data_IF_958252679954
#
_entry.id   IF_958252679954
#
_cell.length_a   1.000
_cell.length_b   1.000
_cell.length_c   1.000
_cell.angle_alpha   90.00
_cell.angle_beta   90.00
_cell.angle_gamma   90.00
#
_symmetry.space_group_name_H-M   'P 1'
#
loop_
_entity.id
_entity.type
_entity.pdbx_description
1 polymer ?
#
# COMPACT_ATOMS: atom_id res chain seq x y z
N UNK A 1 -2.99 -58.71 -0.19
CA UNK A 1 -2.54 -59.48 -1.22
C UNK A 1 -2.48 -58.46 -2.56
N UNK A 2 -1.34 -58.38 -2.88
CA UNK A 2 -1.36 -57.37 -3.97
C UNK A 2 -1.74 -56.07 -3.96
N UNK A 3 -0.57 -54.98 -4.15
CA UNK A 3 0.54 -54.81 -4.65
C UNK A 3 1.01 -54.69 -5.56
N UNK A 4 1.28 -53.37 -5.95
CA UNK A 4 1.87 -52.95 -7.57
C UNK A 4 2.58 -51.55 -7.17
N UNK A 5 3.70 -50.72 -6.94
CA UNK A 5 4.62 -50.78 -8.07
C UNK A 5 4.19 -50.39 -9.15
N UNK A 6 4.67 -49.24 -9.54
CA UNK A 6 4.83 -48.28 -10.88
C UNK A 6 6.30 -47.02 -10.18
N UNK A 7 7.82 -47.90 -10.60
CA UNK A 7 8.81 -46.35 -10.64
C UNK A 7 8.95 -46.00 -11.97
N UNK A 8 10.09 -45.14 -11.85
CA UNK A 8 11.11 -44.43 -12.20
C UNK A 8 10.71 -44.14 -13.79
N UNK A 9 10.36 -43.48 -14.50
CA UNK A 9 9.98 -43.45 -16.14
C UNK A 9 10.31 -41.47 -16.25
N UNK A 10 10.24 -41.04 -15.07
CA UNK A 10 10.50 -39.41 -15.12
C UNK A 10 11.72 -38.72 -15.09
N UNK A 11 12.51 -39.60 -14.11
CA UNK A 11 13.72 -38.95 -13.48
C UNK A 11 14.85 -39.09 -14.67
N UNK A 12 14.58 -39.93 -16.14
CA UNK A 12 15.97 -39.95 -16.89
C UNK A 12 15.60 -39.14 -17.74
N UNK A 13 14.19 -38.42 -18.33
CA UNK A 13 14.88 -37.01 -19.24
C UNK A 13 15.86 -35.79 -19.14
N UNK A 14 16.47 -35.71 -17.98
CA UNK A 14 17.14 -34.42 -17.80
C UNK A 14 18.62 -35.03 -17.94
N UNK A 15 19.31 -36.34 -18.30
CA UNK A 15 20.46 -36.93 -17.98
C UNK A 15 21.33 -36.36 -19.44
N UNK A 16 20.49 -36.13 -20.35
CA UNK A 16 21.17 -36.17 -21.92
C UNK A 16 21.40 -34.47 -22.52
N UNK A 17 21.65 -33.25 -21.94
CA UNK A 17 21.56 -31.96 -22.61
C UNK A 17 22.82 -31.85 -21.98
N UNK A 18 23.86 -32.02 -22.90
CA UNK A 18 25.89 -31.62 -23.01
C UNK A 18 25.46 -29.79 -23.16
N UNK A 19 26.51 -29.24 -22.13
CA UNK A 19 26.42 -27.87 -22.19
C UNK A 19 27.36 -27.14 -23.20
N UNK A 20 26.89 -26.84 -24.51
CA UNK A 20 27.32 -26.33 -25.73
C UNK A 20 28.23 -25.19 -24.78
N UNK A 21 29.60 -25.07 -24.86
CA UNK A 21 29.90 -24.09 -24.22
C UNK A 21 30.51 -22.72 -25.20
N UNK A 22 29.77 -21.82 -25.50
CA UNK A 22 30.17 -20.27 -26.31
C UNK A 22 30.94 -19.33 -25.40
N UNK A 23 32.15 -19.90 -25.67
CA UNK A 23 32.98 -18.75 -24.70
C UNK A 23 33.24 -17.45 -26.38
N UNK A 24 32.50 -16.35 -25.84
CA UNK A 24 33.24 -15.37 -25.67
C UNK A 24 33.28 -13.95 -24.62
N UNK A 25 33.83 -14.27 -23.72
CA UNK A 25 34.20 -13.20 -22.74
C UNK A 25 34.18 -11.45 -23.92
N UNK A 26 33.13 -11.02 -23.30
CA UNK A 26 33.75 -9.37 -23.56
C UNK A 26 35.02 -8.88 -23.20
N UNK A 27 36.14 -8.68 -23.84
CA UNK A 27 37.02 -7.92 -23.19
C UNK A 27 37.15 -6.61 -22.65
N UNK A 28 37.52 -6.23 -21.36
CA UNK A 28 37.57 -4.82 -20.85
C UNK A 28 38.00 -3.96 -21.87
N UNK A 29 37.23 -3.20 -22.66
CA UNK A 29 38.18 -2.35 -23.56
C UNK A 29 37.49 -1.76 -24.86
N UNK A 30 36.56 -2.75 -25.10
CA UNK A 30 35.35 -2.61 -26.35
C UNK A 30 33.87 -1.54 -26.29
N UNK A 31 33.70 -0.93 -25.13
CA UNK A 31 32.92 -0.38 -24.34
C UNK A 31 33.30 1.49 -24.46
N UNK A 32 34.37 1.75 -24.17
CA UNK A 32 35.30 2.82 -24.27
C UNK A 32 35.56 3.56 -26.06
N UNK A 33 35.64 2.68 -26.80
CA UNK A 33 35.63 2.47 -28.26
C UNK A 33 34.55 3.47 -28.57
N UNK A 34 33.49 2.94 -28.26
CA UNK A 34 32.02 3.25 -28.37
C UNK A 34 31.64 4.48 -28.51
N UNK A 35 32.26 5.28 -26.87
CA UNK A 35 32.37 6.54 -26.51
C UNK A 35 32.83 7.46 -27.26
N UNK A 36 33.72 7.07 -28.01
CA UNK A 36 34.71 8.15 -28.75
C UNK A 36 34.28 9.00 -30.03
N UNK A 37 33.40 7.98 -30.73
CA UNK A 37 33.09 8.44 -31.74
C UNK A 37 31.73 9.12 -32.51
N UNK A 38 31.31 9.74 -31.44
CA UNK A 38 30.06 10.94 -31.66
C UNK A 38 30.72 11.88 -31.83
N UNK A 39 31.17 12.63 -32.77
CA UNK A 39 31.59 13.92 -33.06
C UNK A 39 30.18 14.87 -33.03
N UNK A 40 30.62 15.93 -32.39
CA UNK A 40 29.74 17.60 -32.19
C UNK A 40 28.86 17.39 -32.81
N UNK A 41 27.72 17.06 -32.66
CA UNK A 41 26.22 18.01 -33.04
C UNK A 41 26.50 19.15 -31.70
N UNK A 42 26.59 20.01 -32.40
CA UNK A 42 26.45 21.13 -31.76
C UNK A 42 24.97 21.80 -31.43
N UNK A 43 24.39 21.58 -30.08
CA UNK A 43 22.40 22.17 -29.82
C UNK A 43 22.97 23.86 -29.35
N UNK A 44 22.11 24.13 -30.23
CA UNK A 44 21.83 25.68 -30.07
C UNK A 44 20.45 25.45 -29.32
N UNK A 45 20.60 26.08 -28.32
CA UNK A 45 19.24 25.84 -27.69
C UNK A 45 18.29 27.17 -27.57
N UNK A 46 18.88 28.34 -28.48
CA UNK A 46 18.14 29.72 -28.92
C UNK A 46 17.48 29.61 -30.28
N UNK A 47 17.61 28.83 -31.48
CA UNK A 47 17.16 28.92 -32.40
C UNK A 47 15.12 28.61 -32.49
N UNK A 48 14.98 29.20 -32.09
CA UNK A 48 13.00 29.52 -32.36
C UNK A 48 12.66 29.83 -33.86
N UNK A 49 12.80 28.92 -34.86
CA UNK A 49 11.55 29.72 -35.87
C UNK A 49 11.59 28.39 -37.06
N UNK A 50 10.98 27.65 -37.39
CA UNK A 50 11.18 27.13 -38.76
C UNK A 50 10.77 27.62 -40.03
N UNK A 51 11.50 27.19 -40.97
CA UNK A 51 11.63 28.26 -42.11
C UNK A 51 10.02 28.11 -42.76
N UNK A 52 9.38 29.32 -43.07
CA UNK A 52 8.23 29.78 -43.81
C UNK A 52 8.73 29.43 -45.43
N UNK A 53 8.27 28.45 -45.83
CA UNK A 53 8.05 27.72 -47.60
C UNK A 53 6.81 28.74 -48.28
N UNK A 54 7.01 29.69 -48.56
CA UNK A 54 5.39 30.15 -49.01
C UNK A 54 5.29 29.19 -50.57
N UNK A 55 4.09 28.40 -50.50
CA UNK A 55 3.88 27.90 -51.37
C UNK A 55 2.09 29.23 -52.10
N UNK A 56 2.75 29.51 -53.04
CA UNK A 56 1.83 30.16 -54.05
C UNK A 56 0.58 29.34 -54.68
N UNK A 57 -0.77 30.12 -54.22
CA UNK A 57 -2.16 29.44 -54.12
C UNK A 57 -2.95 29.34 -56.11
N UNK A 58 -3.30 28.54 -55.54
CA UNK A 58 -4.89 27.82 -56.19
C UNK A 58 -6.16 28.18 -55.95
N UNK A 59 -7.16 28.66 -56.70
CA UNK A 59 -8.10 29.17 -56.09
C UNK A 59 -9.09 27.63 -55.99
N UNK A 60 -10.31 28.13 -55.10
CA UNK A 60 -10.63 27.38 -54.45
C UNK A 60 -12.17 26.96 -55.76
N UNK A 61 -12.31 25.50 -55.47
CA UNK A 61 -13.53 24.51 -56.52
C UNK A 61 -14.77 24.35 -55.52
N UNK A 62 -16.06 24.82 -55.76
CA UNK A 62 -17.10 24.83 -54.78
C UNK A 62 -17.71 23.33 -54.73
N UNK A 63 -18.25 22.59 -53.69
CA UNK A 63 -18.77 22.43 -52.83
C UNK A 63 -19.70 20.60 -53.47
N UNK A 64 -19.39 19.59 -52.72
CA UNK A 64 -20.86 18.96 -52.75
C UNK A 64 -20.62 17.91 -51.56
N UNK A 65 -21.51 17.99 -50.10
CA UNK A 65 -21.42 16.86 -48.72
C UNK A 65 -21.71 15.77 -49.00
N UNK A 66 -20.84 14.52 -49.17
CA UNK A 66 -21.16 13.28 -49.55
C UNK A 66 -22.28 12.49 -48.08
N UNK A 67 -23.52 12.35 -48.21
CA UNK A 67 -24.04 11.74 -47.15
C UNK A 67 -23.85 10.14 -46.76
N UNK A 68 -22.38 10.01 -46.15
CA UNK A 68 -22.33 8.67 -45.47
C UNK A 68 -20.39 8.50 -45.15
N UNK A 69 -20.83 9.39 -43.77
CA UNK A 69 -19.21 9.14 -43.45
C UNK A 69 -19.19 7.92 -42.34
N UNK A 70 -18.56 6.44 -42.67
CA UNK A 70 -19.17 6.10 -41.24
C UNK A 70 -18.32 6.32 -40.05
N UNK A 71 -19.35 6.72 -38.48
CA UNK A 71 -18.84 6.97 -37.82
C UNK A 71 -17.75 6.38 -37.39
N UNK A 72 -16.27 6.97 -37.38
CA UNK A 72 -15.60 6.63 -36.22
C UNK A 72 -16.02 5.94 -35.16
N UNK A 73 -15.95 5.03 -34.62
CA UNK A 73 -16.03 4.63 -33.27
C UNK A 73 -15.15 5.87 -32.26
N UNK A 74 -15.39 6.74 -32.19
CA UNK A 74 -14.59 7.26 -30.64
C UNK A 74 -14.62 6.55 -29.57
N UNK A 75 -13.07 5.96 -29.24
CA UNK A 75 -12.74 5.86 -27.86
C UNK A 75 -13.06 6.62 -27.38
N UNK A 76 -14.38 6.49 -26.01
CA UNK A 76 -14.47 7.06 -24.90
C UNK A 76 -13.35 7.73 -24.33
N UNK A 77 -13.38 9.14 -24.49
CA UNK A 77 -12.62 10.18 -23.46
C UNK A 77 -11.39 9.99 -23.04
N UNK A 78 -10.71 9.33 -23.81
CA UNK A 78 -9.12 9.94 -23.27
C UNK A 78 -8.61 11.14 -24.02
N UNK A 79 -8.65 12.08 -23.57
CA UNK A 79 -7.92 13.72 -23.61
C UNK A 79 -6.72 13.35 -23.31
N UNK A 80 -5.38 13.11 -24.38
CA UNK A 80 -4.36 13.45 -23.84
C UNK A 80 -3.85 14.61 -23.30
N UNK A 81 -4.27 14.58 -21.95
CA UNK A 81 -3.82 15.96 -21.03
C UNK A 81 -2.52 15.23 -20.95
N UNK A 82 -1.22 16.23 -21.91
CA UNK A 82 -0.22 15.90 -21.69
C UNK A 82 0.31 15.61 -20.05
N UNK A 83 1.03 14.82 -19.03
CA UNK A 83 0.85 14.67 -17.72
C UNK A 83 2.00 15.15 -17.79
N UNK A 84 1.87 16.04 -17.08
CA UNK A 84 2.76 17.52 -16.80
C UNK A 84 3.56 16.89 -15.76
N UNK A 85 4.78 15.91 -15.66
CA UNK A 85 5.23 15.12 -14.65
C UNK A 85 5.48 16.54 -13.66
N UNK A 86 5.42 16.99 -12.43
CA UNK A 86 6.01 17.87 -11.62
C UNK A 86 6.22 17.43 -10.24
N UNK A 87 7.24 18.24 -9.38
CA UNK A 87 7.45 17.57 -8.18
C UNK A 87 6.49 18.89 -7.13
N UNK A 88 5.71 17.91 -6.43
CA UNK A 88 4.28 18.05 -5.51
C UNK A 88 5.11 18.37 -3.44
N UNK A 89 5.14 19.31 -2.95
CA UNK A 89 5.87 19.38 -1.72
C UNK A 89 4.58 19.60 -0.56
N UNK A 90 4.18 18.30 0.32
CA UNK A 90 3.47 18.08 1.15
C UNK A 90 2.27 17.50 0.34
N UNK A 91 1.74 16.60 -0.67
CA UNK A 91 0.88 16.10 -1.15
C UNK A 91 -0.26 15.89 -0.21
N UNK A 92 -1.43 16.03 -0.07
CA UNK A 92 -2.17 15.59 0.67
C UNK A 92 -2.75 14.22 0.40
N UNK A 93 -3.35 14.00 -0.24
CA UNK A 93 -2.98 12.68 -0.69
C UNK A 93 -2.07 11.73 -0.66
N UNK A 94 -1.89 10.38 -0.97
CA UNK A 94 -1.52 9.14 -0.92
C UNK A 94 -1.26 8.70 -2.23
N UNK A 95 -0.29 8.10 -3.27
CA UNK A 95 -0.20 7.26 -4.31
C UNK A 95 -0.79 5.61 -3.85
N UNK A 96 -0.05 5.58 -2.23
CA UNK A 96 -0.41 4.09 -1.70
C UNK A 96 -1.31 4.40 -0.58
N UNK A 97 -2.49 4.38 -0.45
CA UNK A 97 -3.50 4.71 0.52
C UNK A 97 -3.04 3.37 1.90
N UNK A 98 -3.40 3.80 3.06
CA UNK A 98 -3.04 3.11 3.95
C UNK A 98 -4.44 1.77 3.03
N UNK A 99 -4.18 0.32 4.29
CA UNK A 99 -4.98 -0.72 4.17
C UNK A 99 -5.91 -0.34 5.40
N UNK A 100 -7.21 -0.45 5.10
CA UNK A 100 -8.02 0.22 5.58
C UNK A 100 -8.52 -0.74 6.57
N UNK A 101 -8.73 -1.93 7.00
CA UNK A 101 -8.72 -3.18 8.21
C UNK A 101 -7.25 -3.31 8.54
N UNK A 102 -6.11 -2.67 8.19
CA UNK A 102 -5.05 -3.00 8.76
C UNK A 102 -5.10 -2.40 10.32
N UNK A 103 -4.67 -2.92 11.36
CA UNK A 103 -5.02 -2.46 12.82
C UNK A 103 -3.79 -1.51 13.27
N UNK A 104 -2.72 -1.75 12.29
CA UNK A 104 -1.72 -1.38 12.74
C UNK A 104 -1.36 -0.09 11.92
N UNK A 105 -1.91 0.49 11.07
CA UNK A 105 -2.12 1.80 10.37
C UNK A 105 -1.80 2.60 11.07
N UNK A 106 -1.06 3.81 10.76
CA UNK A 106 -0.78 5.02 11.49
C UNK A 106 -2.10 6.20 11.04
N UNK A 107 -3.18 6.24 11.73
CA UNK A 107 -4.32 7.00 11.44
C UNK A 107 -4.86 7.46 12.18
N UNK A 108 -6.10 8.76 12.00
CA UNK A 108 -6.65 8.39 13.79
C UNK A 108 -7.90 7.81 13.97
N UNK A 109 -7.88 7.24 14.84
CA UNK A 109 -9.10 6.05 14.73
C UNK A 109 -9.51 5.86 16.75
N UNK A 110 -10.71 5.63 16.58
CA UNK A 110 -11.29 4.68 17.49
C UNK A 110 -12.39 3.38 17.40
N UNK A 111 -12.29 3.01 18.43
CA UNK A 111 -12.99 1.38 18.00
C UNK A 111 -13.57 1.45 19.86
N UNK A 112 -15.00 1.08 20.08
CA UNK A 112 -15.09 0.18 21.19
C UNK A 112 -15.60 -1.07 20.61
N UNK A 113 -15.14 -2.09 21.66
CA UNK A 113 -14.94 -3.84 21.46
C UNK A 113 -15.59 -4.15 23.21
N UNK A 114 -15.97 -5.22 22.72
CA UNK A 114 -16.15 -5.79 24.08
C UNK A 114 -15.76 -7.61 23.91
N UNK A 115 -14.91 -7.72 24.46
CA UNK A 115 -14.20 -9.25 24.61
C UNK A 115 -15.16 -9.97 25.06
N UNK A 116 -14.90 -11.40 24.65
CA UNK A 116 -16.07 -12.96 25.68
C UNK A 116 -15.01 -12.54 27.36
N UNK A 117 -15.94 -12.55 28.01
CA UNK A 117 -15.23 -12.32 29.65
C UNK A 117 -14.65 -11.37 29.95
N UNK A 118 -14.61 -9.95 29.30
CA UNK A 118 -13.66 -9.27 29.28
C UNK A 118 -14.60 -7.69 29.69
N UNK A 119 -13.87 -7.05 30.13
CA UNK A 119 -14.59 -5.35 29.69
C UNK A 119 -15.17 -4.69 28.85
N UNK A 120 -15.75 -3.86 28.73
CA UNK A 120 -15.54 -2.87 28.05
C UNK A 120 -14.19 -2.16 27.17
N UNK A 121 -13.76 -2.28 26.02
CA UNK A 121 -12.39 -1.90 25.70
C UNK A 121 -12.65 -1.06 25.05
N UNK A 122 -11.68 0.52 24.54
CA UNK A 122 -11.37 1.71 23.74
C UNK A 122 -10.21 1.38 22.94
N UNK A 123 -10.06 0.86 21.72
CA UNK A 123 -8.89 1.00 21.22
C UNK A 123 -8.59 2.22 20.29
N UNK A 124 -8.16 3.09 20.61
CA UNK A 124 -7.44 4.10 20.50
C UNK A 124 -6.31 4.15 19.47
N UNK A 125 -6.41 4.75 17.97
CA UNK A 125 -5.01 5.46 17.37
C UNK A 125 -4.66 6.72 17.29
N UNK A 126 -3.54 7.29 17.94
CA UNK A 126 -3.79 8.68 17.63
C UNK A 126 -2.17 8.80 16.80
N UNK A 127 -2.27 8.83 15.61
CA UNK A 127 -1.32 8.98 14.22
C UNK A 127 -1.67 9.66 13.26
N UNK A 128 -0.94 9.43 11.94
CA UNK A 128 -1.21 9.53 10.63
C UNK A 128 0.21 9.42 9.51
N UNK A 129 -0.14 9.53 8.29
CA UNK A 129 0.87 9.40 7.64
C UNK A 129 0.98 11.06 6.61
N UNK A 130 2.02 11.39 6.49
CA UNK A 130 2.46 12.35 5.91
C UNK A 130 3.21 12.67 4.59
N UNK A 131 2.69 13.39 3.42
CA UNK A 131 3.51 12.93 2.09
C UNK A 131 4.38 14.04 2.36
N UNK A 132 6.06 13.73 2.38
CA UNK A 132 6.48 14.96 2.17
C UNK A 132 6.81 15.90 0.41
N UNK A 133 7.29 14.48 -0.15
CA UNK A 133 7.16 15.01 -1.67
C UNK A 133 6.95 14.05 -2.58
N UNK A 134 6.53 14.37 -3.84
CA UNK A 134 5.64 13.66 -4.69
C UNK A 134 6.28 14.02 -6.32
N UNK A 135 6.91 13.16 -6.86
CA UNK A 135 7.26 12.92 -8.39
C UNK A 135 6.71 12.62 -9.20
N UNK A 136 5.16 13.21 -10.12
CA UNK A 136 4.45 11.91 -10.79
C UNK A 136 3.38 13.19 -11.47
N UNK A 137 2.54 12.42 -12.00
CA UNK A 137 1.54 13.17 -12.56
C UNK A 137 0.55 13.89 -11.78
N UNK A 138 -0.46 15.19 -12.47
CA UNK A 138 -1.71 15.52 -11.46
C UNK A 138 -2.83 14.44 -11.49
N UNK A 139 -2.92 13.60 -11.52
CA UNK A 139 -4.01 12.52 -11.95
C UNK A 139 -4.74 12.33 -10.80
N UNK A 140 -5.89 12.99 -10.73
CA UNK A 140 -6.66 12.12 -9.46
C UNK A 140 -7.37 11.06 -9.54
N UNK A 141 -7.87 10.69 -8.20
CA UNK A 141 -8.41 9.18 -8.18
C UNK A 141 -7.26 8.42 -8.19
N UNK A 142 -7.46 6.62 -8.00
CA UNK A 142 -7.14 5.54 -7.57
C UNK A 142 -5.92 5.45 -8.77
N UNK A 143 -5.83 6.03 -9.92
CA UNK A 143 -4.67 5.20 -10.66
C UNK A 143 -3.41 6.14 -10.85
N UNK A 144 -2.60 6.40 -10.18
CA UNK A 144 -1.62 7.85 -9.78
C UNK A 144 -0.77 6.70 -10.70
N UNK A 145 0.02 8.41 -11.40
CA UNK A 145 1.34 7.66 -11.53
C UNK A 145 2.38 8.85 -10.77
N UNK A 146 3.94 8.37 -10.55
CA UNK A 146 4.87 8.25 -9.92
C UNK A 146 5.27 7.86 -8.74
N UNK A 147 6.34 8.96 -7.53
CA UNK A 147 6.66 8.20 -6.92
C UNK A 147 6.74 9.04 -5.93
N UNK A 148 6.04 8.50 -4.23
CA UNK A 148 5.70 9.48 -3.43
C UNK A 148 6.47 9.05 -2.25
N UNK A 149 7.28 10.12 -1.38
CA UNK A 149 8.25 9.77 0.05
C UNK A 149 6.69 10.46 1.17
N UNK A 150 6.46 9.24 1.69
CA UNK A 150 5.84 9.75 3.60
C UNK A 150 6.39 9.44 4.34
N UNK A 151 6.28 10.09 5.35
CA UNK A 151 6.92 9.79 7.17
C UNK A 151 5.33 9.30 7.87
N UNK A 152 5.25 8.50 8.58
CA UNK A 152 4.29 8.11 9.37
C UNK A 152 4.77 7.77 10.92
N UNK A 153 3.54 8.34 11.77
CA UNK A 153 3.82 8.33 13.41
C UNK A 153 2.44 8.11 13.77
N UNK A 154 2.39 6.72 15.02
CA UNK A 154 0.78 6.50 15.75
C UNK A 154 1.68 6.25 17.25
N UNK A 155 0.24 6.54 17.95
CA UNK A 155 0.04 5.78 19.01
C UNK A 155 -1.16 5.06 19.39
N UNK A 156 -0.96 3.81 19.51
CA UNK A 156 -1.88 2.42 19.29
C UNK A 156 -2.51 2.38 20.92
N UNK A 157 -3.42 3.05 21.65
CA UNK A 157 -3.69 2.99 22.73
C UNK A 157 -5.23 1.84 22.98
N UNK A 158 -5.15 0.75 23.96
CA UNK A 158 -6.11 0.35 24.45
C UNK A 158 -6.47 0.47 25.94
N UNK A 159 -7.49 1.01 26.21
CA UNK A 159 -8.36 1.50 27.24
C UNK A 159 -9.16 0.52 27.84
N UNK A 160 -9.34 0.45 29.42
CA UNK A 160 -10.12 -0.49 30.63
C UNK A 160 -10.80 0.66 30.53
N UNK A 161 -12.16 0.49 29.69
CA UNK A 161 -13.45 1.60 29.98
C UNK A 161 -14.22 1.56 31.63
N UNK A 162 -14.39 0.20 31.87
CA UNK A 162 -14.81 -0.56 33.09
C UNK A 162 -14.04 -0.14 34.69
N UNK A 163 -12.17 -0.01 34.32
CA UNK A 163 -11.73 0.04 34.88
C UNK A 163 -10.68 1.24 35.29
N UNK A 164 -11.46 2.78 35.21
CA UNK A 164 -11.40 4.18 35.10
C UNK A 164 -10.55 4.90 34.09
N UNK A 165 -11.16 3.89 32.83
CA UNK A 165 -10.24 4.05 31.55
C UNK A 165 -8.45 3.92 31.79
N UNK A 166 -8.06 2.82 32.90
CA UNK A 166 -6.66 2.49 32.60
C UNK A 166 -6.22 2.02 31.42
N UNK A 167 -4.90 2.42 31.01
CA UNK A 167 -4.28 1.76 30.26
C UNK A 167 -3.95 0.66 30.24
N UNK A 168 -4.36 -0.54 29.15
CA UNK A 168 -3.76 -1.65 29.01
C UNK A 168 -2.56 -1.96 28.46
N UNK A 169 -2.55 -1.35 27.33
CA UNK A 169 -1.29 -1.16 26.56
C UNK A 169 -1.00 -0.42 25.42
N UNK A 170 0.15 0.19 24.82
CA UNK A 170 -0.14 1.16 24.05
C UNK A 170 1.44 0.84 22.83
N UNK A 171 0.92 0.63 21.37
CA UNK A 171 1.63 0.37 20.42
C UNK A 171 2.54 1.40 19.94
N UNK A 172 3.53 1.86 19.97
CA UNK A 172 3.96 2.99 19.10
C UNK A 172 5.06 2.91 17.83
N UNK A 173 4.44 3.52 16.86
CA UNK A 173 4.99 3.03 15.38
C UNK A 173 5.50 4.32 14.81
N UNK A 174 6.84 4.51 14.14
CA UNK A 174 7.29 4.86 13.18
C UNK A 174 7.40 4.67 11.94
N UNK A 175 7.44 5.38 10.88
CA UNK A 175 7.92 4.97 9.59
C UNK A 175 8.22 5.60 8.30
N UNK A 176 8.84 5.34 7.33
CA UNK A 176 9.15 6.06 6.06
C UNK A 176 8.79 5.25 5.07
N UNK A 177 8.01 5.23 4.22
CA UNK A 177 7.26 4.41 3.17
C UNK A 177 7.75 5.16 1.77
N UNK A 178 8.18 4.75 1.00
CA UNK A 178 8.23 5.04 -0.61
C UNK A 178 7.23 4.72 -1.02
N UNK A 179 6.36 5.04 -2.30
CA UNK A 179 5.38 4.61 -3.28
C UNK A 179 5.34 4.87 -4.22
N UNK A 180 4.90 3.57 -5.21
CA UNK A 180 5.10 4.11 -6.92
C UNK A 180 3.74 3.74 -6.93
N UNK A 181 3.48 4.68 -8.14
CA UNK A 181 2.26 4.21 -9.13
C UNK A 181 2.01 4.00 -10.35
N UNK A 182 1.78 2.92 -10.97
CA UNK A 182 1.70 2.86 -12.05
C UNK A 182 0.33 2.49 -12.68
N UNK A 183 -0.35 3.30 -13.04
CA UNK A 183 -1.67 3.49 -13.06
C UNK A 183 -2.75 2.48 -12.40
N UNK A 184 -3.29 1.02 -12.54
CA UNK A 184 -3.76 0.20 -11.52
C UNK A 184 -2.96 -0.60 -10.60
N UNK A 185 -1.53 -0.40 -10.97
CA UNK A 185 -0.79 -0.83 -10.03
C UNK A 185 0.05 0.23 -9.13
N UNK A 186 0.55 -0.26 -7.69
CA UNK A 186 0.98 0.24 -7.01
C UNK A 186 1.89 -0.67 -6.05
N UNK A 187 2.83 0.14 -5.63
CA UNK A 187 4.07 -0.64 -5.28
C UNK A 187 4.31 0.00 -3.91
N UNK A 188 5.08 -0.45 -2.64
CA UNK A 188 5.92 0.34 -1.93
C UNK A 188 6.85 -0.35 -0.89
N UNK A 189 7.73 0.55 -0.60
CA UNK A 189 8.90 -0.10 -0.28
C UNK A 189 9.36 0.46 1.46
N UNK A 190 9.24 0.12 2.13
CA UNK A 190 10.02 1.38 3.57
C UNK A 190 10.74 0.74 4.61
N UNK A 191 10.36 1.29 5.80
CA UNK A 191 11.44 1.52 7.29
C UNK A 191 9.99 1.30 8.16
N UNK A 192 10.01 0.86 9.11
CA UNK A 192 8.88 0.91 10.60
C UNK A 192 9.61 0.64 11.32
N UNK A 193 10.26 1.29 13.16
CA UNK A 193 10.14 0.64 13.93
C UNK A 193 8.45 0.61 14.15
N UNK A 194 8.65 -0.12 15.60
CA UNK A 194 7.63 -0.78 16.33
C UNK A 194 7.86 -1.01 17.49
N UNK A 195 7.46 -0.54 19.03
CA UNK A 195 7.73 -1.35 20.39
C UNK A 195 6.31 -0.59 21.04
N UNK A 196 6.28 -1.87 22.00
CA UNK A 196 4.61 -2.17 22.82
C UNK A 196 5.24 -1.65 23.82
N UNK A 197 4.18 -1.21 24.41
CA UNK A 197 4.60 -1.03 26.24
C UNK A 197 3.37 -1.72 27.27
N UNK A 198 3.17 -1.84 27.79
CA UNK A 198 2.15 -2.58 28.93
C UNK A 198 1.73 -1.29 29.94
N UNK A 199 1.09 -0.83 30.28
CA UNK A 199 0.32 0.14 31.03
C UNK A 199 0.79 0.34 32.24
N UNK A 200 1.39 1.11 33.51
CA UNK A 200 1.36 1.05 34.43
C UNK A 200 0.60 0.65 35.16
N UNK A 201 -0.82 1.40 35.04
CA UNK A 201 -2.41 1.43 35.72
C UNK A 201 -2.72 -0.04 36.24
N UNK A 202 -2.11 -1.24 34.55
CA UNK A 202 -2.10 -2.44 34.59
C UNK A 202 -1.37 -3.14 35.15
N UNK A 203 -0.24 -2.93 35.25
CA UNK A 203 0.96 -3.75 35.99
C UNK A 203 0.89 -3.34 37.53
N UNK A 204 0.33 -2.00 37.93
CA UNK A 204 -0.10 -1.80 39.19
C UNK A 204 -1.27 -2.87 39.77
N UNK A 205 -2.15 -3.13 39.22
CA UNK A 205 -3.34 -4.15 39.15
C UNK A 205 -2.82 -5.69 38.63
N UNK A 206 -2.07 -5.74 37.88
CA UNK A 206 -1.80 -7.17 37.84
C UNK A 206 -0.20 -7.41 37.87
N UNK A 207 0.39 -7.45 39.30
CA UNK A 207 1.74 -7.64 39.50
C UNK A 207 2.24 -8.83 39.31
N UNK A 208 2.14 -9.89 39.02
CA UNK A 208 2.57 -11.06 38.78
C UNK A 208 2.42 -11.31 36.91
N UNK A 209 2.57 -9.89 36.36
CA UNK A 209 2.32 -10.00 34.55
C UNK A 209 4.22 -9.53 34.58
N UNK A 210 3.99 -10.46 33.69
CA UNK A 210 5.49 -10.22 32.83
C UNK A 210 5.81 -9.49 32.03
N UNK A 211 6.26 -8.07 32.32
CA UNK A 211 6.55 -7.06 31.73
C UNK A 211 7.52 -7.56 30.20
N UNK A 212 6.47 -7.82 28.92
CA UNK A 212 7.56 -8.14 27.63
C UNK A 212 7.73 -6.30 27.28
N UNK A 213 9.34 -6.48 26.71
CA UNK A 213 9.77 -5.78 25.59
C UNK A 213 9.82 -5.50 24.15
N UNK A 214 8.35 -5.97 23.88
CA UNK A 214 7.91 -6.19 22.27
C UNK A 214 8.69 -4.82 21.58
N UNK A 215 9.44 -5.48 20.65
CA UNK A 215 9.80 -4.33 20.15
C UNK A 215 10.55 -5.19 18.20
N UNK A 216 10.17 -4.18 17.03
CA UNK A 216 11.02 -4.34 15.45
C UNK A 216 11.24 -3.33 14.81
N UNK A 217 12.40 -3.28 13.98
CA UNK A 217 12.71 -2.76 12.96
C UNK A 217 12.73 -3.10 11.44
N UNK A 218 11.67 -2.59 10.72
CA UNK A 218 11.09 -3.76 9.31
C UNK A 218 11.60 -2.80 8.44
N UNK A 219 12.33 -3.71 7.55
CA UNK A 219 12.03 -3.38 6.53
C UNK A 219 11.03 -3.89 5.31
N UNK A 220 10.09 -3.18 4.76
CA UNK A 220 9.06 -4.14 3.85
C UNK A 220 8.73 -3.79 2.63
N UNK A 221 7.98 -4.30 1.93
CA UNK A 221 7.51 -4.41 0.34
C UNK A 221 6.52 -4.80 0.19
N UNK A 222 5.89 -3.83 -0.19
CA UNK A 222 4.09 -4.31 -0.81
C UNK A 222 3.67 -3.71 -2.13
N UNK A 223 3.01 -4.41 -2.38
CA UNK A 223 2.24 -4.16 -3.66
C UNK A 223 0.66 -4.33 -4.02
N UNK A 224 -0.29 -3.66 -4.17
CA UNK A 224 -1.51 -3.43 -4.52
C UNK A 224 -1.74 -3.24 -6.12
N UNK A 225 -2.87 -3.91 -6.44
CA UNK A 225 -4.07 -4.08 -7.37
C UNK A 225 -4.94 -3.27 -7.32
N UNK A 226 -5.88 -2.37 -8.38
CA UNK A 226 -7.00 -2.06 -7.86
C UNK A 226 -7.66 -2.65 -9.60
N UNK A 227 -8.38 -3.82 -8.91
CA UNK A 227 -9.60 -4.55 -9.96
C UNK A 227 -10.47 -3.45 -10.55
N UNK A 228 -11.06 -2.22 -9.51
CA UNK A 228 -11.83 -1.60 -10.68
C UNK A 228 -11.60 0.09 -9.76
N UNK A 229 -12.11 1.22 -9.87
CA UNK A 229 -12.07 1.99 -9.39
C UNK A 229 -12.22 2.22 -7.84
N UNK A 230 -12.76 1.17 -7.28
CA UNK A 230 -13.07 1.04 -6.09
C UNK A 230 -12.85 0.18 -5.09
N UNK A 231 -12.34 -1.22 -5.90
CA UNK A 231 -11.77 -2.24 -5.19
C UNK A 231 -10.12 -2.74 -5.61
N UNK A 232 -9.85 -2.90 -4.42
CA UNK A 232 -8.22 -2.99 -4.44
C UNK A 232 -7.81 -4.22 -3.54
N UNK A 233 -6.90 -4.91 -4.02
CA UNK A 233 -6.40 -5.81 -3.42
C UNK A 233 -4.61 -6.05 -3.23
N UNK A 234 -4.37 -6.19 -2.24
CA UNK A 234 -2.72 -5.82 -2.02
C UNK A 234 -2.14 -7.15 -0.87
N UNK A 235 -0.63 -7.03 -1.14
CA UNK A 235 0.15 -7.90 -0.31
C UNK A 235 0.93 -7.30 0.12
N UNK A 236 2.04 -7.29 1.14
CA UNK A 236 3.11 -7.08 1.88
C UNK A 236 3.93 -8.04 2.80
N UNK A 237 5.23 -7.83 2.51
CA UNK A 237 6.34 -8.46 3.15
C UNK A 237 6.99 -7.79 4.07
N UNK A 238 7.23 -8.23 5.56
CA UNK A 238 7.98 -7.36 6.06
C UNK A 238 9.39 -7.83 6.52
N UNK A 239 10.51 -7.67 6.94
CA UNK A 239 11.39 -8.31 7.17
C UNK A 239 11.69 -7.53 8.26
N UNK A 240 11.99 -8.21 9.82
CA UNK A 240 12.45 -7.23 10.52
C UNK A 240 14.15 -7.94 10.72
N UNK A 241 14.74 -6.12 10.65
CA UNK A 241 16.30 -6.94 11.02
C UNK A 241 17.06 -6.35 12.19
N UNK A 242 16.09 -6.19 13.21
CA UNK A 242 15.92 -6.25 14.55
C UNK A 242 15.16 -6.28 15.18
N UNK A 243 15.00 -7.25 16.02
CA UNK A 243 13.41 -7.94 16.64
C UNK A 243 13.96 -8.60 18.26
N UNK A 244 13.34 -7.95 19.69
CA UNK A 244 12.99 -7.92 20.51
C UNK A 244 11.63 -8.47 20.89
N UNK A 245 11.15 -9.98 21.60
CA UNK A 245 10.56 -11.08 21.52
C UNK A 245 9.44 -11.09 20.22
N UNK A 246 9.35 -10.39 19.49
CA UNK A 246 9.38 -10.68 18.15
C UNK A 246 10.21 -11.49 17.44
N UNK A 247 9.60 -12.13 15.73
CA UNK A 247 10.39 -12.34 15.07
C UNK A 247 10.49 -11.90 13.66
N UNK A 248 11.70 -12.12 12.87
CA UNK A 248 12.11 -11.80 11.67
C UNK A 248 10.71 -10.97 10.83
N UNK A 249 9.98 -12.32 10.35
CA UNK A 249 8.69 -12.37 9.04
C UNK A 249 7.52 -11.79 9.37
N UNK A 250 6.75 -11.00 8.71
CA UNK A 250 5.49 -10.98 8.66
C UNK A 250 5.15 -10.83 7.21
N UNK A 251 3.80 -11.18 6.77
CA UNK A 251 3.09 -11.16 5.64
C UNK A 251 1.05 -10.45 6.30
N UNK A 252 1.24 -9.92 5.30
CA UNK A 252 -0.14 -8.97 5.24
C UNK A 252 -0.52 -9.05 3.89
N UNK A 253 -1.43 -9.24 3.84
CA UNK A 253 -2.89 -9.48 2.33
C UNK A 253 -3.95 -8.67 2.91
N UNK A 254 -5.04 -8.58 1.69
CA UNK A 254 -6.12 -8.36 2.20
C UNK A 254 -6.80 -7.77 0.60
N UNK A 255 -8.16 -7.01 0.66
CA UNK A 255 -9.23 -6.64 -0.12
C UNK A 255 -10.30 -5.96 0.20
N UNK A 256 -9.46 -4.53 -0.33
CA UNK A 256 -10.72 -3.27 0.40
C UNK A 256 -11.89 -3.04 -0.81
N UNK A 257 -12.97 -2.17 -0.34
CA UNK A 257 -14.20 -1.99 -1.66
C UNK A 257 -14.48 -0.38 -0.87
N UNK A 258 -14.11 1.14 -1.41
CA UNK A 258 -14.31 2.17 -0.35
C UNK A 258 -14.16 3.32 -1.73
N UNK A 259 -14.73 4.30 -1.41
CA UNK A 259 -15.23 5.48 -2.29
C UNK A 259 -13.71 5.64 -2.20
N UNK A 260 -13.26 6.40 -3.58
CA UNK A 260 -12.10 6.80 -4.55
C UNK A 260 -12.28 8.62 -5.02
N UNK A 261 -13.79 8.85 -5.23
CA UNK A 261 -13.89 9.94 -5.84
C UNK A 261 -14.86 10.78 -4.52
N UNK A 262 -14.76 12.10 -4.30
CA UNK A 262 -15.57 12.77 -3.29
C UNK A 262 -16.83 12.47 -3.36
N UNK A 263 -17.03 12.32 -1.94
CA UNK A 263 -18.24 11.59 -1.60
C UNK A 263 -19.61 12.53 -1.21
N UNK A 264 -19.28 14.15 -1.13
CA UNK A 264 -20.46 15.02 -0.26
C UNK A 264 -20.51 14.75 0.78
N UNK A 265 -21.97 15.06 1.65
CA UNK A 265 -22.55 14.62 2.29
C UNK A 265 -23.34 13.50 2.51
N UNK A 266 -23.64 12.98 0.80
CA UNK A 266 -24.27 11.58 0.75
C UNK A 266 -23.36 10.02 1.49
N UNK A 267 -21.97 10.46 1.27
CA UNK A 267 -21.23 9.01 2.28
C UNK A 267 -21.25 8.19 0.80
N UNK A 268 -20.55 7.01 0.83
CA UNK A 268 -20.95 5.57 0.25
C UNK A 268 -20.51 4.21 1.09
N UNK A 269 -20.65 3.63 0.73
CA UNK A 269 -20.51 2.05 1.60
C UNK A 269 -19.08 1.90 1.11
N UNK A 270 -18.34 1.03 2.65
CA UNK A 270 -16.62 0.13 2.03
C UNK A 270 -17.04 -1.19 3.08
N UNK A 271 -16.32 -1.78 2.26
CA UNK A 271 -16.06 -2.98 3.22
C UNK A 271 -14.28 -3.32 3.07
N UNK A 272 -13.62 -4.55 4.04
CA UNK A 272 -12.62 -4.53 4.07
C UNK A 272 -12.28 -5.79 4.31
N UNK A 273 -11.43 -6.82 4.05
CA UNK A 273 -10.85 -7.75 5.00
C UNK A 273 -9.38 -7.88 4.80
N UNK A 274 -8.89 -8.06 5.77
CA UNK A 274 -6.82 -8.21 6.16
C UNK A 274 -6.72 -9.14 7.19
N UNK A 275 -5.61 -9.71 6.18
CA UNK A 275 -5.16 -10.55 7.29
C UNK A 275 -3.79 -10.60 7.66
N UNK A 276 -3.12 -10.55 8.57
CA UNK A 276 -2.04 -10.44 9.38
C UNK A 276 -1.30 -11.30 9.67
N UNK A 277 -0.01 -12.42 8.87
CA UNK A 277 0.46 -13.42 9.68
C UNK A 277 1.51 -12.98 10.38
N UNK A 278 2.21 -13.70 11.32
CA UNK A 278 3.58 -13.00 11.83
C UNK A 278 4.13 -14.35 12.42
N UNK A 279 5.71 -14.55 11.99
CA UNK A 279 6.47 -15.40 12.52
C UNK A 279 6.58 -15.92 13.58
N UNK A 280 6.59 -15.39 14.75
CA UNK A 280 6.65 -15.15 16.16
C UNK A 280 5.27 -15.97 16.94
N UNK A 281 4.27 -16.32 15.90
CA UNK A 281 2.69 -17.31 16.30
C UNK A 281 2.89 -18.18 15.15
N UNK A 282 4.20 -19.15 14.64
CA UNK A 282 4.56 -19.63 13.58
C UNK A 282 3.62 -19.67 12.73
N UNK A 283 3.28 -18.47 12.18
CA UNK A 283 2.42 -17.76 11.07
C UNK A 283 0.88 -18.04 11.42
N UNK A 284 0.53 -18.35 12.46
CA UNK A 284 -0.20 -17.42 12.62
C UNK A 284 -0.43 -15.75 12.91
N UNK A 285 -1.81 -15.57 13.51
CA UNK A 285 -1.78 -14.24 13.25
C UNK A 285 -3.25 -13.88 13.61
N UNK A 286 -3.72 -12.65 12.27
CA UNK A 286 -5.51 -12.00 12.72
C UNK A 286 -6.32 -12.15 11.32
N UNK A 287 -6.89 -12.04 11.27
CA UNK A 287 -8.16 -11.44 10.82
C UNK A 287 -9.15 -10.41 10.88
N UNK A 288 -8.92 -9.53 10.49
CA UNK A 288 -10.15 -8.43 10.21
C UNK A 288 -10.87 -7.97 9.02
N UNK A 289 -12.32 -7.66 9.82
CA UNK A 289 -13.20 -7.44 8.93
C UNK A 289 -13.74 -5.99 9.27
N UNK A 290 -14.03 -5.16 8.33
CA UNK A 290 -14.86 -3.75 8.41
C UNK A 290 -15.53 -3.55 7.39
N UNK A 291 -17.00 -3.19 7.71
CA UNK A 291 -17.48 -2.74 6.97
C UNK A 291 -18.51 -1.20 7.41
N UNK A 292 -19.11 -0.62 6.47
CA UNK A 292 -19.86 0.17 7.02
C UNK A 292 -20.04 1.86 5.99
N UNK A 293 -20.07 2.92 6.66
CA UNK A 293 -20.73 3.75 5.64
C UNK A 293 -18.93 4.68 5.51
N UNK A 294 -18.41 5.37 4.94
CA UNK A 294 -17.43 6.43 4.38
C UNK A 294 -18.00 7.90 3.44
N UNK A 295 -16.74 8.67 4.14
CA UNK A 295 -16.94 9.95 3.20
C UNK A 295 -15.62 10.46 3.05
N UNK A 296 -15.79 10.29 1.50
CA UNK A 296 -14.13 11.29 0.91
C UNK A 296 -14.21 12.01 0.16
N UNK A 297 -12.86 12.88 0.93
CA UNK A 297 -12.90 14.63 1.10
C UNK A 297 -12.15 14.76 -0.33
N UNK A 298 -12.03 16.03 -1.13
CA UNK A 298 -11.39 16.32 -2.13
C UNK A 298 -9.70 16.19 -1.97
N UNK A 299 -9.30 16.20 -0.88
CA UNK A 299 -7.98 16.60 -0.53
C UNK A 299 -7.47 15.05 -0.31
N UNK A 300 -8.26 14.19 -0.04
CA UNK A 300 -7.89 12.26 -0.25
C UNK A 300 -8.57 12.16 1.09
N UNK A 301 -8.45 13.02 2.14
CA UNK A 301 -9.33 12.71 3.27
C UNK A 301 -10.38 11.03 3.44
N UNK A 302 -10.60 10.38 3.92
CA UNK A 302 -11.20 9.74 4.31
C UNK A 302 -11.51 9.32 5.51
N UNK A 303 -12.79 9.93 5.90
CA UNK A 303 -13.52 9.20 6.99
C UNK A 303 -14.52 7.91 6.57
N UNK A 304 -14.31 7.13 7.96
CA UNK A 304 -15.12 5.90 8.05
C UNK A 304 -15.86 5.46 9.37
N UNK A 305 -17.15 5.20 9.18
CA UNK A 305 -17.94 5.07 10.45
C UNK A 305 -18.55 3.40 10.37
N UNK A 306 -18.31 2.42 10.90
CA UNK A 306 -19.10 1.12 10.98
C UNK A 306 -18.49 0.00 12.08
N UNK A 307 -18.64 -1.41 11.44
CA UNK A 307 -18.40 -2.52 12.45
C UNK A 307 -17.30 -2.98 12.03
N UNK A 308 -15.97 -3.18 12.82
CA UNK A 308 -15.26 -3.59 13.20
C UNK A 308 -15.43 -5.55 13.96
N UNK A 309 -14.34 -6.06 13.30
CA UNK A 309 -14.71 -7.53 13.39
C UNK A 309 -13.37 -8.28 13.42
N UNK A 310 -12.62 -8.54 14.25
CA UNK A 310 -11.30 -8.85 14.30
C UNK A 310 -11.06 -10.84 15.05
N UNK A 311 -10.43 -11.27 14.67
CA UNK A 311 -10.26 -12.35 14.93
C UNK A 311 -8.10 -13.19 14.99
N UNK A 312 -7.83 -13.06 16.57
CA UNK A 312 -6.61 -13.46 15.89
C UNK A 312 -5.75 -13.19 17.52
N UNK A 313 -4.48 -13.10 16.96
CA UNK A 313 -3.64 -13.07 18.10
C UNK A 313 -3.45 -11.27 18.52
N UNK A 314 -3.72 -10.91 19.56
CA UNK A 314 -3.77 -9.88 20.42
C UNK A 314 -3.15 -8.78 19.30
N UNK A 315 -3.80 -7.62 18.93
CA UNK A 315 -3.85 -6.24 18.21
C UNK A 315 -2.49 -5.48 19.70
N UNK A 316 -2.35 -5.65 20.32
CA UNK A 316 -1.83 -5.21 21.65
C UNK A 316 -0.32 -6.03 21.55
N UNK A 317 0.90 -5.54 21.00
CA UNK A 317 2.11 -6.49 20.72
C UNK A 317 2.51 -6.85 22.29
N UNK A 318 2.46 -5.88 23.32
CA UNK A 318 2.83 -6.77 24.86
C UNK A 318 2.09 -7.85 25.13
N UNK A 319 0.67 -8.15 24.97
CA UNK A 319 -0.13 -9.22 24.96
C UNK A 319 0.15 -10.09 23.47
N UNK A 320 0.63 -9.94 22.91
CA UNK A 320 1.17 -10.87 20.82
C UNK A 320 0.59 -12.65 21.12
N UNK A 321 0.85 -13.06 22.31
CA UNK A 321 0.30 -14.33 22.13
C UNK A 321 -0.86 -14.68 22.92
N UNK A 322 -1.63 -13.42 23.12
CA UNK A 322 -3.09 -13.80 23.84
C UNK A 322 -3.82 -14.21 22.47
N UNK A 323 -5.09 -14.90 22.64
CA UNK A 323 -5.97 -14.89 21.72
C UNK A 323 -6.89 -14.50 22.28
N UNK A 324 -7.48 -13.58 20.61
CA UNK A 324 -8.86 -12.68 21.36
C UNK A 324 -9.87 -12.45 20.17
N UNK A 325 -11.08 -12.37 20.09
CA UNK A 325 -11.99 -12.13 18.61
C UNK A 325 -12.73 -11.14 19.86
N UNK A 326 -12.52 -10.12 18.78
CA UNK A 326 -13.49 -8.84 19.06
C UNK A 326 -14.33 -8.06 18.10
N UNK A 327 -15.66 -8.06 18.64
CA UNK A 327 -16.49 -6.95 17.59
C UNK A 327 -16.65 -5.89 18.38
N UNK A 328 -16.68 -4.87 17.33
CA UNK A 328 -17.15 -3.55 17.63
C UNK A 328 -17.68 -2.52 16.76
N UNK A 329 -17.68 -1.40 17.05
CA UNK A 329 -17.73 -0.04 16.14
C UNK A 329 -16.89 0.59 16.77
N UNK A 330 -16.62 1.14 15.05
CA UNK A 330 -15.48 2.44 15.30
C UNK A 330 -15.48 3.30 14.19
N UNK A 331 -14.64 4.42 14.48
CA UNK A 331 -14.62 5.51 13.52
C UNK A 331 -13.05 5.42 13.19
N UNK A 332 -12.94 5.74 12.05
CA UNK A 332 -11.48 6.16 10.88
C UNK A 332 -11.18 7.24 10.67
N UNK A 333 -10.51 7.90 10.17
CA UNK A 333 -10.06 8.97 9.67
C UNK A 333 -8.87 9.13 9.32
N UNK A 334 -8.48 8.42 7.92
CA UNK A 334 -7.58 8.44 6.99
C UNK A 334 -7.00 9.71 6.31
N UNK A 335 -6.30 10.59 6.50
CA UNK A 335 -5.67 11.83 6.21
C UNK A 335 -4.35 11.69 5.43
#
# INVERSE_FOLDING_TARGET
>A
MAVLCCDAAIAQRVASLTPTTSQSLPTPGAITAALNDSQSLSFDPYQTSPPQTQVAGLPPLPLAPLPFAPQTLQPLGMSPQSTVWQWQLLPKDSIYPVYLADEKASRLAGRFTRPEGDNLLLDGTLGGRFGLFRFGDRSNGPFRHGMQLDIEGSAQVRLDMEEEADVRSVDFRAGVPLSFGFGRWQTRVGYYHLSSHTGDEFLLKNPDHDRLNFSRDVLFAGAAFWITERLRTYGEVGWAFYSDVSEQWEFMFGIEFMPTAPTGWRGAPFAAAHAHLREELDYGGSLTLQAGWAWRGRDGALLRLGVDFYEGKSQQWSFYDSYEPLIGFGLWYDY
#
